data_IF_756018987629
#
_entry.id   IF_756018987629
#
_cell.length_a   1.000
_cell.length_b   1.000
_cell.length_c   1.000
_cell.angle_alpha   90.00
_cell.angle_beta   90.00
_cell.angle_gamma   90.00
#
_symmetry.space_group_name_H-M   'P 1'
#
loop_
_entity.id
_entity.type
_entity.pdbx_description
1 polymer ?
#
# COMPACT_ATOMS: atom_id res chain seq x y z
N UNK A 1 0.05 2.44 6.28
CA UNK A 1 -0.61 2.15 5.74
C UNK A 1 -1.62 2.26 4.88
N UNK A 2 -2.34 2.24 3.06
CA UNK A 2 -3.51 2.68 2.19
C UNK A 2 -4.08 2.00 2.32
N UNK A 3 -5.24 1.38 2.74
CA UNK A 3 -6.78 1.06 2.56
C UNK A 3 -7.88 1.51 2.57
N UNK A 4 -9.01 0.57 2.76
CA UNK A 4 -10.04 0.74 2.86
C UNK A 4 -10.89 0.43 4.44
N UNK A 5 -11.44 1.79 4.44
CA UNK A 5 -12.36 1.77 6.24
C UNK A 5 -11.92 0.08 6.40
N UNK A 6 -12.37 -0.61 5.97
CA UNK A 6 -12.66 -2.31 6.71
C UNK A 6 -11.12 -2.64 6.65
N UNK A 7 -9.99 -3.08 6.25
CA UNK A 7 -8.69 -3.14 6.16
C UNK A 7 -8.22 -2.41 7.33
N UNK A 8 -7.86 -0.93 7.18
CA UNK A 8 -7.28 0.37 7.75
C UNK A 8 -8.14 -0.48 9.37
N UNK A 9 -9.14 -0.13 10.01
CA UNK A 9 -9.60 -0.38 11.09
C UNK A 9 -9.33 -1.61 11.43
N UNK A 10 -9.08 -2.97 11.13
CA UNK A 10 -8.80 -4.35 10.87
C UNK A 10 -7.50 -4.46 11.59
N UNK A 11 -6.46 -3.64 10.60
CA UNK A 11 -5.19 -3.35 10.97
C UNK A 11 -4.88 -2.65 12.57
N UNK A 12 -5.79 -1.52 12.86
CA UNK A 12 -5.79 -0.62 13.60
C UNK A 12 -6.14 -1.13 15.13
N UNK A 13 -6.51 -2.65 14.92
CA UNK A 13 -7.09 -3.36 16.38
C UNK A 13 -6.29 -4.02 16.74
N UNK A 14 -5.00 -4.24 15.76
CA UNK A 14 -3.74 -5.32 16.27
C UNK A 14 -2.84 -4.36 16.79
N UNK A 15 -2.93 -2.73 17.44
CA UNK A 15 -1.63 -1.96 17.85
C UNK A 15 -0.61 -1.82 16.64
N UNK A 16 -0.86 -1.16 15.47
CA UNK A 16 0.63 -0.91 14.44
C UNK A 16 -0.18 0.27 13.57
N UNK A 17 -1.30 0.87 14.23
CA UNK A 17 -1.88 2.13 13.92
C UNK A 17 -1.07 3.35 14.74
N UNK A 18 -0.55 4.24 14.13
CA UNK A 18 0.40 5.37 15.18
C UNK A 18 -0.32 6.95 14.74
N UNK A 19 0.33 7.73 15.79
CA UNK A 19 -0.61 9.14 15.72
C UNK A 19 0.49 10.01 16.09
N UNK A 20 1.37 10.64 15.38
CA UNK A 20 2.22 11.50 15.55
C UNK A 20 1.59 12.93 16.73
N UNK A 21 2.57 13.66 17.45
CA UNK A 21 2.51 14.82 17.77
C UNK A 21 1.84 16.08 16.83
N UNK A 22 2.27 16.03 15.53
CA UNK A 22 2.16 16.66 14.35
C UNK A 22 1.10 16.68 13.82
N UNK A 23 0.36 15.48 14.41
CA UNK A 23 -1.24 15.26 13.77
C UNK A 23 -1.01 14.09 12.38
N UNK A 24 0.78 13.91 11.95
CA UNK A 24 0.62 12.97 10.55
C UNK A 24 0.43 11.67 11.42
N UNK A 25 -0.26 10.41 10.84
CA UNK A 25 -0.24 8.82 10.85
C UNK A 25 0.29 8.15 10.28
N UNK A 26 0.58 6.93 10.31
CA UNK A 26 1.34 5.83 9.29
C UNK A 26 -0.17 5.25 9.21
N UNK A 27 -1.33 5.84 8.44
CA UNK A 27 -2.20 5.42 7.85
C UNK A 27 -2.84 6.07 7.13
N UNK A 28 -3.24 5.73 5.78
CA UNK A 28 -4.55 6.58 4.77
C UNK A 28 -5.78 5.73 5.40
N UNK A 29 -6.84 6.43 5.18
CA UNK A 29 -8.09 5.30 4.76
C UNK A 29 -8.54 6.24 3.75
N UNK A 30 -9.14 5.22 2.94
CA UNK A 30 -9.51 5.54 1.31
C UNK A 30 -10.65 5.18 1.34
N UNK A 31 -11.59 6.27 0.86
CA UNK A 31 -12.97 6.11 0.48
C UNK A 31 -13.48 6.62 -0.92
N UNK A 32 -14.54 6.48 -1.12
CA UNK A 32 -15.16 6.62 -2.83
C UNK A 32 -14.76 8.18 -2.82
N UNK A 33 -14.31 8.94 -2.13
CA UNK A 33 -14.45 10.63 -2.58
C UNK A 33 -13.01 10.61 -2.13
N UNK A 34 -12.12 9.94 -1.67
CA UNK A 34 -10.55 10.15 -1.64
C UNK A 34 -9.57 10.28 -3.32
N UNK A 35 -8.90 11.62 -2.95
CA UNK A 35 -8.58 11.31 -4.32
C UNK A 35 -6.99 10.96 -5.14
N UNK A 36 -7.42 10.63 -6.03
CA UNK A 36 -6.20 10.32 -6.73
C UNK A 36 -4.47 11.01 -5.97
N UNK A 37 -4.36 12.11 -6.36
CA UNK A 37 -3.66 12.88 -5.45
C UNK A 37 -3.29 12.69 -4.08
N UNK A 38 -4.23 11.89 -3.25
CA UNK A 38 -4.34 12.07 -1.91
C UNK A 38 -3.56 10.88 -1.83
N UNK A 39 -3.61 9.79 -2.34
CA UNK A 39 -3.53 8.20 -2.28
C UNK A 39 -1.68 8.70 -2.51
N UNK A 40 -1.04 9.26 -3.77
CA UNK A 40 -0.21 9.78 -3.94
C UNK A 40 0.88 9.95 -3.52
N UNK A 41 0.21 11.22 -2.49
CA UNK A 41 0.53 11.75 -1.50
C UNK A 41 1.13 11.44 -0.36
N UNK A 42 0.51 10.57 0.07
CA UNK A 42 0.81 9.35 1.28
C UNK A 42 1.75 8.62 0.97
N UNK A 43 1.29 7.70 -0.39
CA UNK A 43 2.66 6.81 -1.05
C UNK A 43 4.09 7.56 -0.98
N UNK A 44 4.28 8.61 -1.34
CA UNK A 44 5.28 9.67 -1.23
C UNK A 44 5.62 9.92 0.51
N UNK A 45 5.07 9.99 1.21
CA UNK A 45 4.92 10.26 2.40
C UNK A 45 5.68 9.45 2.94
N UNK A 46 5.10 7.75 3.24
CA UNK A 46 5.05 6.72 3.83
C UNK A 46 6.31 6.11 3.14
N UNK A 47 7.11 6.22 1.73
CA UNK A 47 8.01 5.40 1.16
C UNK A 47 9.29 6.29 1.43
N UNK A 48 9.31 7.81 1.68
CA UNK A 48 10.33 8.61 2.34
C UNK A 48 10.79 8.95 3.59
N UNK A 49 9.58 7.91 4.42
CA UNK A 49 10.05 7.74 5.83
C UNK A 49 10.94 6.55 6.52
N UNK A 50 12.20 6.74 6.92
CA UNK A 50 12.98 5.85 7.22
C UNK A 50 12.46 4.80 8.51
N UNK A 51 11.32 5.61 8.93
CA UNK A 51 11.28 4.64 10.02
C UNK A 51 9.74 3.87 9.53
N UNK A 52 9.49 3.40 8.69
CA UNK A 52 8.43 2.32 8.08
C UNK A 52 9.44 1.41 6.97
N UNK A 53 9.21 0.18 7.64
CA UNK A 53 9.66 -1.15 7.42
C UNK A 53 8.91 -1.48 6.26
N UNK A 54 7.64 -2.36 6.62
CA UNK A 54 6.52 -2.04 5.59
C UNK A 54 5.54 -1.57 5.13
N UNK A 55 4.96 -0.85 4.29
CA UNK A 55 3.83 -0.60 3.17
C UNK A 55 2.83 -1.03 3.12
N UNK A 56 1.47 -1.53 4.23
CA UNK A 56 0.47 -2.20 3.42
C UNK A 56 -0.43 -1.83 2.46
N UNK A 57 -1.00 -2.13 1.31
CA UNK A 57 -1.61 -1.17 0.62
C UNK A 57 -2.64 -2.46 -0.14
N UNK A 58 -4.18 -1.76 -0.05
CA UNK A 58 -4.75 -3.01 -0.75
C UNK A 58 -4.90 -2.85 -2.30
N UNK A 59 -4.79 -3.66 -3.31
CA UNK A 59 -4.22 -4.00 -4.41
C UNK A 59 -5.34 -3.26 -5.57
N UNK A 60 -6.65 -3.12 -4.75
CA UNK A 60 -7.53 -2.38 -6.09
C UNK A 60 -7.01 -0.88 -5.91
N UNK A 61 -6.58 -0.32 -4.60
CA UNK A 61 -5.91 1.37 -4.49
C UNK A 61 -4.47 1.41 -4.95
N UNK A 62 -3.86 0.20 -4.88
CA UNK A 62 -2.11 0.13 -5.85
C UNK A 62 -2.26 0.48 -7.13
N UNK A 63 -3.66 -0.21 -7.62
CA UNK A 63 -3.48 0.10 -9.51
C UNK A 63 -3.81 1.57 -9.12
N UNK A 64 -4.67 1.87 -8.96
CA UNK A 64 -4.80 3.44 -9.12
C UNK A 64 -3.61 4.57 -9.52
N UNK A 65 -2.14 4.16 -8.21
CA UNK A 65 -0.85 4.49 -8.73
C UNK A 65 0.04 3.70 -9.18
N UNK A 66 -0.31 2.49 -10.12
CA UNK A 66 0.64 1.77 -10.61
C UNK A 66 1.59 2.30 -11.11
N UNK A 67 1.98 3.08 -11.72
CA UNK A 67 2.85 4.33 -12.50
C UNK A 67 4.16 4.69 -11.01
N UNK A 68 3.22 5.02 -9.85
CA UNK A 68 4.25 5.55 -8.83
C UNK A 68 4.63 4.32 -8.33
N UNK A 69 3.86 2.99 -8.21
CA UNK A 69 4.29 2.20 -7.51
C UNK A 69 5.93 1.22 -8.28
N UNK A 70 5.61 1.11 -9.71
CA UNK A 70 6.67 0.58 -10.27
C UNK A 70 7.72 1.58 -10.40
N UNK A 71 7.68 2.62 -10.30
CA UNK A 71 8.78 3.14 -10.22
C UNK A 71 9.73 3.44 -9.23
N UNK A 72 9.12 2.90 -7.67
CA UNK A 72 9.96 2.80 -6.58
C UNK A 72 10.59 1.61 -6.78
N UNK A 73 12.53 1.51 -6.70
CA UNK A 73 13.22 0.57 -6.67
C UNK A 73 13.82 0.40 -5.24
N UNK A 74 13.87 1.41 -4.39
CA UNK A 74 14.15 1.18 -2.78
C UNK A 74 14.00 -0.19 -2.18
N UNK A 75 15.09 -0.63 -1.26
CA UNK A 75 14.61 -1.92 -0.95
C UNK A 75 13.75 -1.79 0.10
N UNK A 76 13.78 -0.39 0.69
CA UNK A 76 12.62 -0.20 1.99
C UNK A 76 12.00 1.29 1.57
N UNK A 77 10.87 1.21 2.22
CA UNK A 77 9.65 0.18 2.87
C UNK A 77 9.89 -0.96 2.02
N UNK A 78 8.92 -2.28 2.28
CA UNK A 78 8.67 -3.57 0.92
C UNK A 78 7.20 -2.60 1.09
N UNK A 79 6.98 -2.72 -0.06
CA UNK A 79 4.96 -2.56 -0.74
C UNK A 79 4.65 -3.77 -0.30
N UNK A 80 3.48 -4.04 0.49
CA UNK A 80 3.13 -5.36 0.01
C UNK A 80 1.66 -5.05 0.05
N UNK A 81 1.34 -5.99 -1.29
CA UNK A 81 -0.27 -5.48 -1.78
C UNK A 81 -1.27 -6.61 -1.50
N UNK A 82 -2.58 -6.27 -0.60
CA UNK A 82 -3.11 -7.18 -0.26
C UNK A 82 -4.74 -7.43 -0.36
N UNK A 83 -5.36 -7.89 -0.75
CA UNK A 83 -6.98 -8.28 -0.92
C UNK A 83 -7.51 -6.75 0.39
N UNK A 84 -9.08 -6.65 -0.26
CA UNK A 84 -9.56 -6.02 0.69
C UNK A 84 -11.34 -6.82 0.68
N UNK A 85 -12.29 -6.66 1.52
CA UNK A 85 -13.16 -6.99 1.88
C UNK A 85 -14.01 -7.57 0.62
N UNK A 86 -14.02 -6.84 -0.09
CA UNK A 86 -14.70 -6.61 -1.54
C UNK A 86 -13.88 -7.06 -2.77
N UNK A 87 -12.84 -6.91 -2.65
CA UNK A 87 -11.82 -7.17 -3.93
C UNK A 87 -10.72 -8.14 -3.44
N UNK A 88 -10.90 -9.40 -4.12
CA UNK A 88 -10.13 -10.65 -4.01
C UNK A 88 -8.76 -10.03 -4.46
N UNK A 89 -7.34 -10.83 -4.38
CA UNK A 89 -6.50 -10.72 -4.82
C UNK A 89 -6.34 -11.33 -6.10
N UNK A 90 -5.51 -10.72 -6.63
CA UNK A 90 -5.28 -10.93 -8.80
C UNK A 90 -3.66 -11.10 -8.61
N UNK A 91 -3.13 -12.51 -8.88
CA UNK A 91 -1.77 -12.67 -8.78
C UNK A 91 -1.11 -11.78 -10.17
N UNK A 92 -2.33 -11.92 -11.28
CA UNK A 92 -1.44 -10.38 -12.31
C UNK A 92 -1.51 -9.56 -12.54
N UNK A 93 -1.99 -8.82 -11.48
CA UNK A 93 -2.22 -7.24 -11.11
C UNK A 93 -0.65 -7.32 -10.30
N UNK A 94 -0.28 -7.84 -9.54
CA UNK A 94 0.50 -7.99 -8.69
C UNK A 94 2.14 -7.58 -9.43
N UNK A 95 3.09 -6.91 -8.91
CA UNK A 95 4.19 -6.31 -9.48
C UNK A 95 5.44 -7.20 -9.17
N UNK A 96 5.00 -7.76 -8.05
CA UNK A 96 5.39 -8.17 -6.83
C UNK A 96 6.67 -9.87 -7.86
N UNK A 97 4.21 -10.53 -8.05
CA UNK A 97 4.75 -11.79 -8.73
C UNK A 97 5.05 -11.89 -9.88
N UNK A 98 4.58 -10.81 -10.51
CA UNK A 98 5.29 -10.52 -11.79
C UNK A 98 6.43 -10.89 -12.16
N UNK A 99 7.48 -9.89 -11.04
CA UNK A 99 8.91 -10.33 -11.25
C UNK A 99 9.63 -11.84 -10.51
N UNK A 100 8.60 -12.79 -9.54
CA UNK A 100 9.15 -13.67 -9.23
C UNK A 100 8.93 -14.69 -10.14
N UNK A 101 7.83 -14.86 -11.10
CA UNK A 101 7.01 -15.62 -12.07
C UNK A 101 8.05 -15.28 -13.56
N UNK A 102 8.41 -14.43 -13.71
CA UNK A 102 9.87 -14.51 -14.04
C UNK A 102 11.07 -15.06 -14.13
N UNK A 103 11.67 -14.76 -12.98
CA UNK A 103 12.81 -15.28 -12.29
C UNK A 103 12.28 -16.44 -12.04
N UNK A 104 11.43 -17.13 -11.90
CA UNK A 104 10.79 -18.60 -12.16
C UNK A 104 10.91 -18.95 -13.02
N UNK A 105 10.71 -18.44 -14.18
CA UNK A 105 10.45 -19.16 -15.68
C UNK A 105 8.67 -19.52 -15.77
N UNK A 106 7.82 -18.98 -15.41
CA UNK A 106 6.42 -19.29 -14.89
C UNK A 106 5.54 -18.67 -15.83
N UNK A 107 6.14 -17.31 -16.66
CA UNK A 107 5.93 -16.17 -17.31
C UNK A 107 6.18 -16.99 -18.74
#
# INVERSE_FOLDING_TARGET
MIGDEDTVTGFLLTGIGQMEADGSSNFLVVREKTQIEEIEKAFNSFTDRDDIAVLLINQHIANEIRPLIEKFEKPLPAILEIPSKDHPYKPEEDTIFKRVSSLLGLA
#
